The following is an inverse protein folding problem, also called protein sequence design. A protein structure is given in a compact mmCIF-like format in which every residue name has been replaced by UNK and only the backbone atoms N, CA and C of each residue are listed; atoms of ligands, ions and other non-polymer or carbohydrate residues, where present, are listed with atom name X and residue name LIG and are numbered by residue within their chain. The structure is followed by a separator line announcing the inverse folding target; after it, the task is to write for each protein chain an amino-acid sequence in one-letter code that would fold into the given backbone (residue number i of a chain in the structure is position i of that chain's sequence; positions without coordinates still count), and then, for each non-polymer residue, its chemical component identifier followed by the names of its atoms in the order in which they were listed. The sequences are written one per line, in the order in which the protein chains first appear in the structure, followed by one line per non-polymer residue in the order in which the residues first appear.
data_IF_162673459873
#
_entry.id   IF_162673459873
#
_cell.length_a   1.000
_cell.length_b   1.000
_cell.length_c   1.000
_cell.angle_alpha   90.00
_cell.angle_beta   90.00
_cell.angle_gamma   90.00
#
_symmetry.space_group_name_H-M   'P 1'
#
loop_
_entity.id
_entity.type
_entity.pdbx_description
1 polymer ?
#
# COMPACT_ATOMS: atom_id res chain seq x y z
N UNK A 1 20.96 -8.23 -10.32
CA UNK A 1 20.15 -6.79 -9.53
C UNK A 1 18.56 -7.17 -9.14
N UNK A 2 18.57 -7.66 -7.93
CA UNK A 2 16.83 -7.56 -7.60
C UNK A 2 16.41 -6.54 -7.18
N UNK A 3 15.87 -5.86 -8.30
CA UNK A 3 15.04 -4.42 -8.28
C UNK A 3 13.99 -4.81 -6.92
N UNK A 4 14.16 -4.85 -5.51
CA UNK A 4 13.06 -5.01 -4.72
C UNK A 4 12.05 -3.68 -5.21
N UNK A 5 11.00 -4.52 -5.42
CA UNK A 5 9.90 -3.57 -5.81
C UNK A 5 9.71 -2.68 -4.53
N UNK A 6 8.63 -1.74 -4.62
CA UNK A 6 8.28 -0.63 -3.42
C UNK A 6 7.66 -1.53 -2.62
N UNK A 7 6.89 -2.28 -3.19
CA UNK A 7 6.13 -3.47 -2.14
C UNK A 7 6.65 -4.50 -1.23
N UNK A 8 7.77 -4.74 -1.72
CA UNK A 8 8.43 -5.89 -1.33
C UNK A 8 8.92 -5.25 0.03
N UNK A 9 9.85 -3.97 -0.25
CA UNK A 9 10.64 -3.18 0.87
C UNK A 9 9.59 -2.83 2.44
N UNK A 10 8.29 -2.31 1.75
CA UNK A 10 7.51 -2.10 2.93
C UNK A 10 6.88 -3.39 3.13
N UNK A 11 6.26 -4.28 2.92
CA UNK A 11 6.07 -5.28 3.08
C UNK A 11 7.15 -6.02 4.33
N UNK A 12 8.18 -6.31 3.65
CA UNK A 12 9.09 -6.66 4.80
C UNK A 12 9.42 -5.67 6.04
N UNK A 13 9.07 -4.53 6.21
CA UNK A 13 9.18 -3.74 7.29
C UNK A 13 7.85 -3.76 8.09
N UNK A 14 7.22 -4.15 7.70
CA UNK A 14 5.92 -4.52 8.55
C UNK A 14 6.07 -6.11 9.34
N UNK A 15 6.31 -7.02 8.40
CA UNK A 15 6.74 -8.37 8.79
C UNK A 15 8.02 -8.65 9.45
N UNK A 16 9.02 -7.44 9.53
CA UNK A 16 9.89 -7.55 11.31
C UNK A 16 9.00 -7.48 12.19
N UNK A 17 8.47 -6.73 12.63
CA UNK A 17 7.48 -6.08 13.58
C UNK A 17 5.89 -7.34 13.43
N UNK A 18 6.25 -8.12 13.57
CA UNK A 18 5.24 -8.94 12.55
C UNK A 18 3.59 -8.59 12.73
N UNK A 19 3.91 -7.02 12.20
CA UNK A 19 1.96 -6.60 11.50
C UNK A 19 1.74 -7.34 10.69
N UNK A 20 0.32 -7.11 10.88
CA UNK A 20 -0.39 -8.12 9.34
C UNK A 20 -1.16 -7.00 8.14
N UNK A 21 -0.51 -7.24 7.21
CA UNK A 21 -0.57 -7.09 6.12
C UNK A 21 -2.45 -7.89 5.39
N UNK A 22 -2.02 -8.99 5.00
CA UNK A 22 -3.31 -9.96 4.87
C UNK A 22 -3.08 -11.40 5.41
N UNK A 23 -2.89 -11.75 6.48
CA UNK A 23 -2.28 -12.62 7.35
C UNK A 23 -3.42 -14.13 6.96
N UNK A 24 -3.10 -15.45 6.39
CA UNK A 24 -3.44 -16.33 5.73
C UNK A 24 -4.01 -16.98 7.40
N UNK A 25 -5.19 -17.27 7.74
CA UNK A 25 -5.77 -17.94 8.68
C UNK A 25 -5.60 -19.31 8.48
N UNK A 26 -4.95 -20.06 9.52
CA UNK A 26 -5.04 -21.38 9.68
C UNK A 26 -6.10 -22.28 9.72
N UNK A 27 -6.36 -23.19 9.12
CA UNK A 27 -7.16 -24.58 9.10
C UNK A 27 -8.09 -24.73 10.35
N UNK A 28 -7.28 -24.52 11.56
CA UNK A 28 -7.18 -24.99 12.70
C UNK A 28 -8.58 -23.98 13.18
N UNK A 29 -9.77 -24.60 13.01
CA UNK A 29 -11.02 -24.25 13.70
C UNK A 29 -11.26 -25.39 14.38
N UNK A 30 -10.38 -25.84 16.12
CA UNK A 30 -11.06 -26.84 17.13
C UNK A 30 -12.15 -26.64 17.20
N UNK A 31 -12.77 -27.69 17.28
CA UNK A 31 -14.37 -27.91 18.07
C UNK A 31 -14.33 -27.46 19.60
N UNK A 32 -12.97 -26.79 20.17
CA UNK A 32 -13.33 -26.51 21.52
C UNK A 32 -12.91 -25.27 22.11
N UNK A 33 -13.02 -24.17 21.16
CA UNK A 33 -12.69 -22.53 21.41
C UNK A 33 -11.88 -22.48 20.98
N UNK A 34 -10.07 -22.84 20.56
CA UNK A 34 -9.17 -22.66 20.13
C UNK A 34 -8.81 -21.19 19.00
N UNK A 35 -7.77 -20.03 19.54
CA UNK A 35 -7.55 -19.34 18.59
C UNK A 35 -6.89 -19.20 17.57
N UNK A 36 -7.42 -18.82 16.43
CA UNK A 36 -7.21 -19.07 15.10
C UNK A 36 -5.65 -18.86 14.38
N UNK A 37 -4.48 -19.35 14.05
CA UNK A 37 -3.68 -19.32 14.21
C UNK A 37 -3.43 -18.47 12.98
N UNK A 38 -2.87 -17.24 12.55
CA UNK A 38 -2.15 -16.90 11.46
C UNK A 38 -0.82 -16.78 10.87
N UNK A 39 -0.86 -16.78 9.77
CA UNK A 39 0.52 -16.92 9.10
C UNK A 39 0.95 -15.85 8.36
N UNK A 40 1.87 -15.33 8.43
CA UNK A 40 2.64 -14.31 7.20
C UNK A 40 2.04 -14.90 5.59
N UNK A 41 1.92 -14.16 4.45
CA UNK A 41 2.27 -14.31 3.54
C UNK A 41 3.92 -14.09 3.15
N UNK A 42 4.42 -14.69 1.78
CA UNK A 42 5.93 -13.93 1.53
C UNK A 42 6.01 -12.95 1.16
N UNK A 43 6.77 -12.14 1.43
CA UNK A 43 6.45 -10.59 1.42
C UNK A 43 6.87 -10.50 -0.25
N UNK A 44 7.20 -11.12 -1.18
CA UNK A 44 7.59 -10.82 -2.59
C UNK A 44 6.09 -11.14 -3.35
N UNK A 45 5.04 -11.60 -2.72
CA UNK A 45 3.76 -11.86 -3.10
C UNK A 45 2.97 -10.43 -2.91
N UNK A 46 3.44 -9.35 -2.64
CA UNK A 46 2.28 -8.41 -2.28
C UNK A 46 2.65 -7.30 -3.17
N UNK A 47 1.20 -7.06 -3.49
CA UNK A 47 1.35 -5.53 -4.66
C UNK A 47 0.73 -4.84 -3.63
N UNK A 48 0.87 -2.72 -3.92
CA UNK A 48 0.17 -1.89 -3.76
C UNK A 48 -1.00 -2.48 -3.12
N UNK A 49 -1.87 -2.58 -3.82
CA UNK A 49 -3.06 -2.87 -3.70
C UNK A 49 -3.52 -3.77 -2.51
N UNK A 50 -2.52 -4.62 -1.64
CA UNK A 50 -3.13 -5.36 -0.62
C UNK A 50 -3.17 -4.53 0.22
N UNK A 51 -2.32 -3.61 0.38
CA UNK A 51 -2.04 -2.81 1.79
C UNK A 51 -3.47 -1.98 1.30
N UNK A 52 -3.71 -1.38 0.61
CA UNK A 52 -5.53 -0.88 0.81
C UNK A 52 -6.80 -2.08 1.21
N UNK A 53 -6.29 -2.86 0.77
CA UNK A 53 -7.15 -4.31 0.75
C UNK A 53 -7.25 -4.68 2.60
N UNK A 54 -6.41 -4.30 2.93
CA UNK A 54 -5.83 -4.69 4.29
C UNK A 54 -6.71 -4.18 5.34
N UNK A 55 -7.41 -5.37 6.21
CA UNK A 55 -8.46 -4.60 7.55
C UNK A 55 -7.71 -4.03 8.30
N UNK A 56 -6.54 -4.31 8.18
CA UNK A 56 -5.30 -3.91 9.58
C UNK A 56 -4.86 -2.58 8.85
N UNK A 57 -5.43 -1.72 8.02
CA UNK A 57 -4.80 -0.55 7.45
C UNK A 57 -5.51 0.27 7.68
N UNK A 58 -5.74 2.18 7.87
CA UNK A 58 -6.80 2.92 7.10
C UNK A 58 -6.05 3.80 5.73
N UNK A 59 -7.29 3.56 4.80
CA UNK A 59 -6.47 4.44 3.75
C UNK A 59 -7.19 5.88 3.80
N UNK A 60 -6.32 6.56 4.25
CA UNK A 60 -6.48 7.86 4.85
C UNK A 60 -6.16 8.96 3.51
N UNK A 61 -6.43 9.51 2.71
CA UNK A 61 -6.63 10.18 1.39
C UNK A 61 -7.05 12.05 1.93
N UNK A 62 -6.41 12.44 2.70
CA UNK A 62 -6.87 13.95 2.82
C UNK A 62 -7.70 14.94 2.19
N UNK A 63 -7.06 15.03 0.80
CA UNK A 63 -7.14 15.71 -0.38
C UNK A 63 -9.02 15.23 -0.60
N UNK A 64 -9.34 14.19 -0.51
CA UNK A 64 -10.79 13.21 -1.32
C UNK A 64 -11.53 14.16 -0.19
N UNK A 65 -11.17 14.71 1.37
CA UNK A 65 -11.96 14.61 2.33
C UNK A 65 -12.61 15.89 2.43
N UNK A 66 -11.82 16.90 1.47
CA UNK A 66 -11.77 18.47 0.94
C UNK A 66 -12.16 18.54 -0.12
N UNK A 67 -13.03 17.92 -0.66
CA UNK A 67 -13.81 17.70 -1.50
C UNK A 67 -13.69 18.08 -2.75
N UNK A 68 -11.86 17.72 -3.29
CA UNK A 68 -11.49 17.53 -4.39
C UNK A 68 -12.11 16.38 -5.72
N UNK A 69 -12.23 17.99 -6.66
CA UNK A 69 -12.74 16.90 -7.93
C UNK A 69 -11.95 16.78 -8.96
N UNK A 70 -11.63 15.30 -9.49
CA UNK A 70 -10.80 15.16 -10.88
C UNK A 70 -10.98 15.26 -11.77
N UNK A 71 -12.42 15.89 -12.07
CA UNK A 71 -12.83 16.36 -13.49
C UNK A 71 -12.40 17.89 -13.30
N UNK A 72 -11.93 18.32 -12.34
CA UNK A 72 -11.44 19.86 -12.59
C UNK A 72 -10.42 19.83 -12.94
N UNK A 73 -9.36 19.13 -12.49
CA UNK A 73 -7.86 18.70 -13.16
C UNK A 73 -7.57 19.25 -14.70
N UNK A 74 -6.80 20.09 -14.79
CA UNK A 74 -6.00 20.87 -15.88
C UNK A 74 -5.06 20.21 -16.38
N UNK A 75 -4.86 19.47 -17.23
CA UNK A 75 -3.80 18.65 -17.44
C UNK A 75 -3.01 19.75 -18.38
N UNK A 76 -1.50 19.76 -18.05
CA UNK A 76 -1.06 20.68 -19.24
C UNK A 76 -0.41 19.52 -19.99
N UNK A 77 -0.11 20.74 -21.33
CA UNK A 77 0.29 19.82 -22.49
C UNK A 77 2.06 19.87 -22.44
N UNK A 78 2.74 18.65 -22.20
CA UNK A 78 4.23 18.70 -22.12
C UNK A 78 4.60 19.83 -22.87
N UNK A 79 4.71 21.31 -23.31
CA UNK A 79 5.28 22.06 -23.96
C UNK A 79 5.97 23.19 -23.29
N UNK A 80 5.52 23.75 -21.73
CA UNK A 80 5.83 25.12 -21.24
C UNK A 80 6.86 24.54 -20.34
N UNK A 81 7.07 23.34 -19.18
CA UNK A 81 7.70 23.17 -18.49
C UNK A 81 9.61 23.46 -18.62
N UNK A 82 9.85 24.21 -19.57
CA UNK A 82 11.07 24.52 -20.01
C UNK A 82 11.51 25.78 -20.18
N UNK A 83 10.98 26.76 -19.67
CA UNK A 83 11.36 28.00 -19.44
C UNK A 83 11.44 28.97 -19.21
N UNK A 84 11.39 28.53 -17.38
CA UNK A 84 11.62 29.18 -16.03
C UNK A 84 12.98 29.05 -15.29
N UNK A 85 14.04 28.89 -16.02
CA UNK A 85 14.90 29.14 -15.22
C UNK A 85 16.22 29.51 -16.35
N UNK A 86 16.53 31.01 -16.39
CA UNK A 86 17.40 31.85 -16.96
C UNK A 86 16.84 33.68 -16.45
N UNK A 87 17.14 33.72 -15.43
CA UNK A 87 17.40 35.49 -15.53
C UNK A 87 19.42 35.61 -14.79
N UNK A 88 20.03 36.21 -15.62
CA UNK A 88 21.41 36.66 -15.55
C UNK A 88 22.26 36.38 -14.51
#
# INVERSE_FOLDING_TARGET
PTRAICSTLVAEAFQSIDYPILPIRGQDTGVEGEVPVFYRRHFTHFAPRDFDLSPYFQVIKPTLEHGFNYKQLKWGDNAEAVSADNPE
#
